data_IF_720027526413
#
_entry.id   IF_720027526413
#
_cell.length_a   1.000
_cell.length_b   1.000
_cell.length_c   1.000
_cell.angle_alpha   90.00
_cell.angle_beta   90.00
_cell.angle_gamma   90.00
#
_symmetry.space_group_name_H-M   'P 1'
#
loop_
_entity.id
_entity.type
_entity.pdbx_description
1 polymer ?
#
# COMPACT_ATOMS: atom_id res chain seq x y z
N UNK A 1 -21.70 -3.87 2.25
CA UNK A 1 -21.14 -3.07 1.82
C UNK A 1 -19.89 -3.73 1.65
N UNK A 2 -19.00 -3.32 0.55
CA UNK A 2 -17.56 -4.16 0.03
C UNK A 2 -16.89 -3.10 -0.73
N UNK A 3 -15.46 -3.28 -0.51
CA UNK A 3 -14.08 -2.21 -1.12
C UNK A 3 -13.57 -3.35 -2.37
N UNK A 4 -13.57 -2.78 -3.72
CA UNK A 4 -12.90 -3.24 -4.68
C UNK A 4 -11.84 -2.36 -4.67
N UNK A 5 -10.46 -3.57 -5.24
CA UNK A 5 -9.59 -3.18 -4.86
C UNK A 5 -8.97 -3.21 -6.47
N UNK A 6 -7.91 -2.33 -7.16
CA UNK A 6 -7.62 -2.46 -8.34
C UNK A 6 -6.11 -2.19 -8.65
N UNK A 7 -5.47 -2.86 -9.60
CA UNK A 7 -3.64 -2.93 -9.64
C UNK A 7 -3.14 -1.53 -10.34
N UNK A 8 -4.13 -1.20 -11.60
CA UNK A 8 -3.80 -0.68 -12.11
C UNK A 8 -2.31 0.79 -12.12
N UNK A 9 -2.68 1.41 -11.08
CA UNK A 9 -2.13 2.77 -11.00
C UNK A 9 -0.74 2.18 -9.85
N UNK A 10 -0.44 0.81 -9.11
CA UNK A 10 0.39 0.26 -8.46
C UNK A 10 1.53 -0.28 -9.59
N UNK A 11 0.58 -0.89 -10.43
CA UNK A 11 1.86 -1.48 -11.93
C UNK A 11 2.26 -0.64 -12.45
N UNK A 12 1.55 0.23 -13.32
CA UNK A 12 1.69 1.35 -13.86
C UNK A 12 3.25 2.11 -12.84
N UNK A 13 3.17 2.30 -11.60
CA UNK A 13 4.76 2.87 -10.98
C UNK A 13 5.76 1.91 -10.44
N UNK A 14 5.49 0.49 -11.27
CA UNK A 14 6.41 -0.20 -11.43
C UNK A 14 6.74 -1.62 -10.50
N UNK A 15 5.24 -1.37 -9.13
CA UNK A 15 5.19 -2.70 -8.40
C UNK A 15 4.84 -3.82 -9.48
N UNK A 16 5.12 -4.90 -8.74
CA UNK A 16 5.54 -6.32 -9.25
C UNK A 16 4.39 -7.29 -8.26
N UNK A 17 4.22 -8.60 -8.30
CA UNK A 17 3.73 -9.76 -7.17
C UNK A 17 4.14 -9.29 -6.24
N UNK A 18 5.64 -9.62 -5.85
CA UNK A 18 6.04 -9.32 -4.58
C UNK A 18 5.22 -7.92 -3.35
N UNK A 19 5.55 -6.81 -4.05
CA UNK A 19 4.65 -5.65 -3.22
C UNK A 19 2.94 -5.91 -3.03
N UNK A 20 2.12 -6.62 -4.16
CA UNK A 20 0.80 -7.14 -4.28
C UNK A 20 1.03 -7.84 -3.29
N UNK A 21 1.77 -8.62 -2.78
CA UNK A 21 1.90 -10.01 -1.78
C UNK A 21 1.62 -9.13 -0.21
N UNK A 22 2.46 -8.25 -0.36
CA UNK A 22 2.98 -7.45 0.99
C UNK A 22 1.73 -6.38 1.20
N UNK A 23 1.26 -5.72 -0.23
CA UNK A 23 -0.24 -4.86 0.42
C UNK A 23 -1.14 -5.86 0.70
N UNK A 24 -1.58 -7.11 0.45
CA UNK A 24 -2.77 -7.96 0.56
C UNK A 24 -2.15 -8.12 2.09
N UNK A 25 -1.23 -9.11 3.06
CA UNK A 25 -0.80 -8.81 3.97
C UNK A 25 -1.80 -7.74 4.95
N UNK A 26 -1.32 -6.46 4.67
CA UNK A 26 -1.59 -5.22 5.47
C UNK A 26 -2.90 -5.08 5.25
N UNK A 27 -3.14 -4.97 4.22
CA UNK A 27 -4.91 -5.27 4.01
C UNK A 27 -5.63 -6.02 4.93
N UNK A 28 -5.34 -6.81 4.79
CA UNK A 28 -5.85 -8.04 6.08
C UNK A 28 -5.44 -7.76 7.33
N UNK A 29 -4.10 -7.14 7.89
CA UNK A 29 -3.84 -6.87 9.08
C UNK A 29 -5.40 -5.60 9.57
N UNK A 30 -5.35 -4.81 8.98
CA UNK A 30 -5.69 -3.63 8.89
C UNK A 30 -7.04 -4.21 9.38
N UNK A 31 -7.93 -5.00 8.30
CA UNK A 31 -9.20 -5.58 8.45
C UNK A 31 -9.36 -6.40 10.07
N UNK A 32 -8.51 -7.12 10.35
CA UNK A 32 -8.82 -7.97 11.41
C UNK A 32 -8.58 -7.04 12.73
N UNK A 33 -8.27 -5.91 12.49
CA UNK A 33 -7.74 -5.39 13.80
C UNK A 33 -7.93 -3.49 13.38
N UNK A 34 -9.43 -3.31 13.23
CA UNK A 34 -9.54 -2.07 12.70
C UNK A 34 -9.55 -0.55 13.59
N UNK A 35 -9.72 -0.93 14.72
CA UNK A 35 -9.68 0.00 15.66
C UNK A 35 -8.08 0.14 16.71
N UNK A 36 -7.46 -0.49 15.78
CA UNK A 36 -5.91 -0.28 16.57
C UNK A 36 -5.33 0.58 16.15
N UNK A 37 -4.77 1.94 16.79
CA UNK A 37 -4.58 3.24 16.38
C UNK A 37 -3.04 2.99 16.07
N UNK A 38 -2.56 2.19 16.56
CA UNK A 38 -1.23 1.46 16.59
C UNK A 38 -0.25 1.50 15.59
N UNK A 39 -1.06 0.01 15.01
CA UNK A 39 -1.14 -0.62 13.58
C UNK A 39 -1.13 0.17 12.90
N UNK A 40 -2.18 1.01 12.71
CA UNK A 40 -2.55 2.17 12.03
C UNK A 40 -1.62 3.23 11.78
N UNK A 41 -0.55 3.69 12.50
CA UNK A 41 0.07 4.56 12.61
C UNK A 41 1.49 4.05 11.86
N UNK A 42 2.03 2.76 12.05
CA UNK A 42 2.99 1.79 11.72
C UNK A 42 3.02 1.56 10.27
N UNK A 43 1.37 0.79 10.10
CA UNK A 43 0.94 0.65 8.38
C UNK A 43 1.26 2.06 7.45
N UNK A 44 0.86 3.11 7.84
CA UNK A 44 1.18 4.39 7.34
C UNK A 44 2.31 4.39 7.37
N UNK A 45 3.35 4.59 7.80
CA UNK A 45 5.10 4.86 8.07
C UNK A 45 5.33 2.99 6.81
N UNK A 46 5.28 2.35 6.68
CA UNK A 46 5.29 0.78 5.83
C UNK A 46 4.84 1.37 4.41
N UNK A 47 3.18 1.83 4.15
CA UNK A 47 2.97 2.32 2.86
C UNK A 47 3.87 3.62 2.59
N UNK A 48 4.43 4.27 3.13
CA UNK A 48 5.04 5.38 3.00
C UNK A 48 6.47 4.87 2.32
N UNK A 49 7.04 4.31 2.85
CA UNK A 49 8.28 3.48 2.63
C UNK A 49 8.31 2.84 1.45
N UNK A 50 7.69 1.83 1.37
CA UNK A 50 7.25 1.20 0.12
C UNK A 50 6.85 2.37 -1.27
N UNK A 51 6.08 3.41 -1.14
CA UNK A 51 5.95 4.14 -2.04
C UNK A 51 7.06 5.02 -2.81
N UNK A 52 7.87 5.39 -1.37
CA UNK A 52 9.50 5.95 -2.09
C UNK A 52 9.95 5.38 -2.57
N UNK A 53 10.17 3.68 -2.62
CA UNK A 53 10.52 3.58 -3.97
C UNK A 53 9.63 2.92 -5.43
N UNK A 54 8.83 3.69 -5.21
CA UNK A 54 8.22 3.73 -6.59
C UNK A 54 7.76 5.06 -6.69
N UNK A 55 8.45 5.71 -6.91
CA UNK A 55 7.77 7.50 -7.62
C UNK A 55 6.90 7.33 -8.55
N UNK A 56 6.24 8.44 -8.87
CA UNK A 56 5.31 8.54 -10.20
C UNK A 56 5.77 9.79 -11.23
N UNK A 57 6.16 10.69 -10.08
CA UNK A 57 6.86 12.11 -11.26
C UNK A 57 7.98 12.10 -10.96
N UNK A 58 8.91 11.34 -12.13
CA UNK A 58 10.44 11.85 -11.95
C UNK A 58 10.93 13.02 -12.22
N UNK A 59 9.91 13.29 -13.48
CA UNK A 59 10.49 14.37 -14.22
C UNK A 59 9.51 15.31 -14.26
N UNK A 60 8.58 15.78 -13.51
CA UNK A 60 8.42 17.04 -12.88
C UNK A 60 9.02 17.86 -11.69
N UNK A 61 9.86 18.38 -12.35
CA UNK A 61 10.74 19.47 -11.60
C UNK A 61 10.17 20.60 -11.53
#
# INVERSE_FOLDING_TARGET
SGIRPGTPALTTRGMREPEMQLIGKWINKILSSPEDRTLRKKMRSWVRELCQQFPIYEDLK
#
